data_IF_357630679989
#
_entry.id   IF_357630679989
#
_cell.length_a   1.000
_cell.length_b   1.000
_cell.length_c   1.000
_cell.angle_alpha   90.00
_cell.angle_beta   90.00
_cell.angle_gamma   90.00
#
_symmetry.space_group_name_H-M   'P 1'
#
loop_
_entity.id
_entity.type
_entity.pdbx_description
1 polymer ?
#
# COMPACT_ATOMS: atom_id res chain seq x y z
N UNK A 1 47.94 -39.33 3.82
CA UNK A 1 47.35 -37.96 4.71
C UNK A 1 46.78 -37.11 3.85
N UNK A 2 45.21 -36.88 3.81
CA UNK A 2 44.75 -35.51 2.43
C UNK A 2 44.57 -34.56 3.18
N UNK A 3 44.99 -33.48 3.09
CA UNK A 3 44.61 -32.03 3.39
C UNK A 3 43.11 -31.98 2.68
N UNK A 4 42.38 -31.40 3.72
CA UNK A 4 40.78 -31.19 3.18
C UNK A 4 40.93 -29.71 3.37
N UNK A 5 41.44 -28.95 2.59
CA UNK A 5 41.36 -27.66 2.68
C UNK A 5 40.02 -27.44 2.03
N UNK A 6 38.81 -27.28 3.21
CA UNK A 6 37.66 -26.95 2.96
C UNK A 6 37.52 -25.28 2.86
N UNK A 7 37.21 -25.25 1.32
CA UNK A 7 36.55 -23.96 0.94
C UNK A 7 35.35 -23.24 1.65
N UNK A 8 35.45 -23.05 2.44
CA UNK A 8 34.38 -21.97 2.78
C UNK A 8 34.18 -20.76 2.09
N UNK A 9 33.28 -21.01 0.85
CA UNK A 9 32.62 -19.99 0.34
C UNK A 9 31.81 -18.96 1.21
N UNK A 10 32.68 -17.96 1.52
CA UNK A 10 32.39 -16.79 2.25
C UNK A 10 31.90 -16.02 0.92
N UNK A 11 29.72 -16.68 0.70
CA UNK A 11 29.33 -15.78 0.43
C UNK A 11 28.63 -14.28 0.70
N UNK A 12 30.00 -13.07 0.10
CA UNK A 12 29.35 -11.71 0.74
C UNK A 12 27.82 -12.16 0.14
N UNK A 13 26.51 -11.27 1.07
CA UNK A 13 25.17 -11.29 0.78
C UNK A 13 25.29 -10.33 -0.23
N UNK A 14 24.46 -10.84 -1.80
CA UNK A 14 24.57 -9.87 -3.10
C UNK A 14 23.88 -8.46 -2.26
N UNK A 15 24.41 -7.52 -2.22
CA UNK A 15 23.98 -5.88 -1.79
C UNK A 15 22.77 -5.59 -2.63
N UNK A 16 21.58 -5.75 -1.85
CA UNK A 16 20.23 -5.04 -2.41
C UNK A 16 19.98 -3.71 -3.05
N UNK A 17 19.67 -3.72 -4.61
CA UNK A 17 19.28 -2.58 -5.27
C UNK A 17 17.87 -2.22 -4.26
N UNK A 18 17.93 -1.00 -4.53
CA UNK A 18 16.38 -0.22 -4.05
C UNK A 18 15.10 -0.68 -4.76
N UNK A 19 14.79 -1.20 -5.45
CA UNK A 19 14.16 -1.54 -6.53
C UNK A 19 13.75 -3.35 -5.95
N UNK A 20 14.79 -4.24 -5.67
CA UNK A 20 14.40 -5.55 -5.11
C UNK A 20 13.99 -5.15 -3.53
N UNK A 21 14.40 -4.13 -2.58
CA UNK A 21 14.06 -3.54 -1.50
C UNK A 21 12.79 -3.14 -1.62
N UNK A 22 12.39 -1.94 -2.43
CA UNK A 22 10.46 -1.60 -2.65
C UNK A 22 9.90 -2.83 -2.26
N UNK A 23 10.47 -4.30 -4.20
CA UNK A 23 9.32 -5.08 -3.80
C UNK A 23 9.41 -6.32 -2.40
N UNK A 24 10.51 -6.53 -2.10
CA UNK A 24 10.50 -7.06 -0.56
C UNK A 24 9.63 -6.59 0.54
N UNK A 25 9.67 -4.89 0.48
CA UNK A 25 8.96 -4.46 1.33
C UNK A 25 7.47 -4.57 1.12
N UNK A 26 7.01 -4.52 -0.13
CA UNK A 26 5.94 -4.42 -0.39
C UNK A 26 5.30 -6.26 0.20
N UNK A 27 6.01 -6.99 -0.75
CA UNK A 27 5.58 -8.40 0.08
C UNK A 27 5.34 -8.70 1.10
N UNK A 28 6.19 -8.06 2.06
CA UNK A 28 6.27 -8.27 3.65
C UNK A 28 5.44 -7.92 3.98
N UNK A 29 4.49 -6.52 3.51
CA UNK A 29 3.38 -5.89 4.11
C UNK A 29 2.00 -6.54 3.97
N UNK A 30 2.36 -7.19 2.60
CA UNK A 30 0.82 -7.94 2.01
C UNK A 30 1.07 -9.36 3.13
N UNK A 31 1.93 -10.10 3.69
CA UNK A 31 1.89 -11.06 4.69
C UNK A 31 1.11 -10.73 6.28
N UNK A 32 1.58 -9.62 6.24
CA UNK A 32 1.22 -8.95 7.58
C UNK A 32 0.04 -8.26 7.68
N UNK A 33 -1.09 -9.25 7.54
CA UNK A 33 -2.79 -9.07 7.85
C UNK A 33 -2.78 -7.56 9.75
N UNK A 34 -1.96 -8.19 10.41
CA UNK A 34 -2.44 -7.28 11.79
C UNK A 34 -0.70 -6.84 12.45
N UNK A 35 -0.77 -5.44 12.63
CA UNK A 35 0.39 -4.78 13.29
C UNK A 35 1.45 -3.93 12.79
N UNK A 36 1.16 -3.01 13.71
CA UNK A 36 2.46 -1.37 13.93
C UNK A 36 3.66 -2.07 12.93
N UNK A 37 3.97 -2.77 11.64
CA UNK A 37 5.44 -3.27 11.71
C UNK A 37 5.76 -2.11 11.10
N UNK A 38 7.40 -1.91 11.28
CA UNK A 38 8.18 -0.55 10.45
C UNK A 38 9.07 -2.02 9.39
N UNK A 39 9.65 -2.26 8.80
CA UNK A 39 10.41 -2.32 7.67
C UNK A 39 11.88 -1.64 7.77
N UNK A 40 12.99 -1.97 7.47
CA UNK A 40 14.71 -1.45 7.40
C UNK A 40 14.62 -1.86 5.80
N UNK A 41 15.06 -0.99 5.31
CA UNK A 41 15.53 -1.38 3.32
C UNK A 41 17.04 -0.64 3.55
N UNK A 42 17.58 -1.40 3.13
CA UNK A 42 19.52 -1.44 3.07
C UNK A 42 20.08 -2.57 3.72
N UNK A 43 21.20 -2.38 4.09
CA UNK A 43 21.97 -3.35 5.14
C UNK A 43 22.01 -2.29 6.49
N UNK A 44 22.20 -3.32 7.45
CA UNK A 44 22.50 -2.23 9.09
C UNK A 44 23.61 -1.86 8.91
N UNK A 45 24.57 -1.92 8.57
CA UNK A 45 26.40 -1.68 8.27
C UNK A 45 25.96 -0.64 7.11
N UNK A 46 26.89 0.54 7.03
CA UNK A 46 26.93 1.02 6.16
C UNK A 46 27.81 0.71 5.13
N UNK A 47 28.64 -0.74 5.22
CA UNK A 47 29.39 -1.69 4.32
C UNK A 47 28.43 -2.46 3.78
N UNK A 48 27.32 -2.48 4.48
CA UNK A 48 26.43 -3.83 3.90
C UNK A 48 25.56 -3.09 2.58
N UNK A 49 25.36 -1.73 2.16
CA UNK A 49 24.51 -1.07 1.75
C UNK A 49 25.16 0.11 0.78
N UNK A 50 25.47 0.12 -0.19
CA UNK A 50 25.89 1.41 -1.05
C UNK A 50 24.76 2.38 -1.03
N UNK A 51 23.18 2.55 -0.62
CA UNK A 51 22.24 3.02 -0.89
C UNK A 51 22.15 4.20 0.91
N UNK A 52 22.68 3.36 1.59
CA UNK A 52 22.39 3.80 2.83
C UNK A 52 21.48 2.96 3.72
N UNK A 53 20.16 3.51 4.66
CA UNK A 53 19.32 2.92 5.60
C UNK A 53 17.97 3.53 5.08
N UNK A 54 17.18 3.43 4.98
CA UNK A 54 15.99 3.68 4.90
C UNK A 54 14.94 3.25 6.09
N UNK A 55 14.14 3.29 6.80
CA UNK A 55 12.95 2.73 7.95
C UNK A 55 11.39 3.46 6.69
N UNK A 56 10.50 2.03 6.55
CA UNK A 56 9.20 2.10 5.71
C UNK A 56 8.33 1.89 7.27
N UNK A 57 7.23 2.36 7.15
CA UNK A 57 5.86 1.62 7.66
C UNK A 57 4.90 2.01 6.98
N UNK A 58 3.59 0.84 6.87
CA UNK A 58 2.54 1.24 6.34
C UNK A 58 1.59 2.25 7.28
N UNK A 59 0.83 2.51 6.87
CA UNK A 59 -0.05 3.62 7.03
C UNK A 59 -1.52 2.98 6.52
N UNK A 60 -2.02 2.40 8.19
CA UNK A 60 -3.14 1.64 8.20
C UNK A 60 -4.54 2.65 7.98
N UNK A 61 -5.64 2.12 7.51
CA UNK A 61 -6.05 0.90 6.38
C UNK A 61 -5.40 0.40 5.37
N UNK A 62 -4.70 1.56 4.65
CA UNK A 62 -4.73 1.14 2.91
C UNK A 62 -2.96 0.72 2.75
N UNK A 63 -2.95 0.38 1.61
CA UNK A 63 -1.51 0.26 0.89
C UNK A 63 -0.89 1.42 0.54
N UNK A 64 -0.88 1.99 1.63
CA UNK A 64 0.12 3.68 1.87
C UNK A 64 1.39 3.34 2.37
N UNK A 65 2.71 3.61 2.08
CA UNK A 65 3.59 3.70 2.57
C UNK A 65 4.23 4.94 3.69
N UNK A 66 4.54 5.06 4.24
CA UNK A 66 5.40 6.02 5.05
C UNK A 66 6.94 5.85 4.62
N UNK A 67 8.26 6.67 4.27
CA UNK A 67 9.38 6.14 4.17
C UNK A 67 10.02 7.48 4.88
N UNK A 68 10.97 7.47 6.15
CA UNK A 68 11.46 7.54 7.43
C UNK A 68 13.51 7.82 6.29
N UNK A 69 13.78 8.87 6.37
CA UNK A 69 15.21 8.83 6.02
C UNK A 69 15.84 9.59 5.03
N UNK A 70 17.41 10.24 5.44
CA UNK A 70 17.55 11.26 4.29
C UNK A 70 19.09 10.31 3.50
N UNK A 71 19.11 9.30 3.63
CA UNK A 71 19.89 8.37 2.61
C UNK A 71 19.33 8.35 1.06
N UNK A 72 20.05 8.26 0.31
CA UNK A 72 19.76 7.47 -1.50
C UNK A 72 18.70 6.55 -1.64
N UNK A 73 18.68 5.60 -0.27
CA UNK A 73 17.76 4.46 -0.40
C UNK A 73 16.31 5.31 -0.02
N UNK A 74 16.02 6.06 1.14
CA UNK A 74 15.15 6.83 0.89
C UNK A 74 13.91 7.38 0.11
N UNK A 75 15.63 8.11 -0.12
CA UNK A 75 14.57 9.01 -2.06
C UNK A 75 14.43 7.86 -2.92
N UNK A 76 15.12 6.80 -3.20
CA UNK A 76 14.78 5.89 -4.20
C UNK A 76 13.54 5.42 -4.15
N UNK A 77 13.25 4.80 -2.41
CA UNK A 77 11.96 4.38 -2.24
C UNK A 77 10.86 5.25 -2.61
N UNK A 78 11.37 6.18 -2.02
CA UNK A 78 9.72 7.74 -2.00
C UNK A 78 9.90 7.31 -3.78
N UNK A 79 10.65 7.56 -4.45
CA UNK A 79 10.71 7.83 -6.15
C UNK A 79 9.82 6.85 -6.57
N UNK A 80 10.48 5.57 -6.18
CA UNK A 80 9.47 3.97 -6.38
C UNK A 80 8.20 3.76 -5.90
N UNK A 81 7.25 4.31 -4.44
CA UNK A 81 6.44 4.07 -4.53
C UNK A 81 5.48 5.63 -5.11
N UNK A 82 6.25 7.05 -5.25
CA UNK A 82 5.42 7.78 -5.27
C UNK A 82 5.25 7.80 -7.11
N UNK A 83 5.99 7.42 -7.79
CA UNK A 83 5.76 7.05 -9.11
C UNK A 83 4.71 5.90 -9.85
N UNK A 84 4.25 5.06 -8.28
CA UNK A 84 3.65 3.64 -8.67
C UNK A 84 4.22 2.36 -9.38
N UNK A 85 5.67 2.78 -9.34
CA UNK A 85 6.46 1.44 -9.68
C UNK A 85 6.48 0.24 -8.93
N UNK A 86 6.22 -0.03 -7.58
CA UNK A 86 5.30 -1.40 -7.34
C UNK A 86 3.82 -1.38 -7.38
N UNK A 87 3.72 -2.22 -7.62
CA UNK A 87 1.96 -2.66 -7.87
C UNK A 87 0.94 -2.37 -6.73
N UNK A 88 -0.08 -1.61 -6.44
CA UNK A 88 -0.55 -1.76 -5.07
C UNK A 88 0.02 -0.78 -4.08
N UNK A 89 0.88 -0.43 -3.74
CA UNK A 89 1.40 0.28 -2.75
C UNK A 89 1.86 1.89 -3.52
N UNK A 90 1.24 2.66 -3.02
CA UNK A 90 1.50 4.27 -2.76
C UNK A 90 1.87 5.27 -1.73
N UNK A 91 2.91 5.81 -1.89
CA UNK A 91 3.43 6.75 -0.72
C UNK A 91 2.74 7.80 -0.09
N UNK A 92 2.85 7.61 0.98
CA UNK A 92 2.12 8.68 2.12
C UNK A 92 2.50 10.14 1.48
N UNK A 93 1.63 10.73 0.98
CA UNK A 93 1.92 12.27 0.72
C UNK A 93 2.97 12.98 2.14
N UNK A 94 3.62 13.62 1.81
CA UNK A 94 4.36 14.77 2.68
C UNK A 94 4.54 15.79 2.17
N UNK A 95 4.83 16.64 2.92
CA UNK A 95 4.87 18.18 2.80
C UNK A 95 6.31 18.08 1.83
N UNK A 96 6.45 19.25 0.69
CA UNK A 96 7.98 19.17 0.30
C UNK A 96 8.59 20.07 0.96
N UNK A 97 8.51 20.75 1.96
CA UNK A 97 9.45 21.31 2.84
C UNK A 97 10.28 20.54 3.41
N UNK A 98 11.59 20.61 3.56
CA UNK A 98 12.68 20.08 4.12
C UNK A 98 13.65 20.40 5.48
N UNK A 99 12.86 20.80 6.46
CA UNK A 99 13.02 21.60 8.04
C UNK A 99 13.83 20.41 8.41
N UNK A 100 15.11 20.30 9.12
CA UNK A 100 15.22 19.24 10.13
C UNK A 100 15.44 19.57 10.86
N UNK A 101 15.01 18.16 11.76
CA UNK A 101 14.21 17.58 12.86
C UNK A 101 14.70 18.26 14.37
N UNK A 102 16.42 18.80 13.90
CA UNK A 102 16.99 19.31 14.78
C UNK A 102 17.03 20.82 15.12
N UNK A 103 16.03 21.27 14.18
CA UNK A 103 15.86 22.99 14.76
C UNK A 103 14.49 22.79 15.43
N UNK A 104 13.58 21.86 15.78
CA UNK A 104 12.71 21.88 16.68
C UNK A 104 13.25 21.13 18.14
N UNK A 105 13.95 20.57 18.19
CA UNK A 105 14.97 19.60 19.39
C UNK A 105 14.37 20.64 20.88
N UNK A 106 14.76 21.80 20.64
CA UNK A 106 14.63 22.72 21.54
C UNK A 106 12.69 22.52 21.98
N UNK A 107 12.08 23.18 21.13
CA UNK A 107 10.75 22.92 21.47
C UNK A 107 10.24 21.34 22.11
N UNK A 108 10.36 20.39 21.35
CA UNK A 108 10.32 19.21 22.24
C UNK A 108 10.49 19.00 23.37
N UNK A 109 11.74 19.65 23.80
CA UNK A 109 12.82 19.32 24.86
C UNK A 109 11.62 20.48 25.89
N UNK A 110 11.21 21.46 25.77
CA UNK A 110 10.32 22.02 26.55
C UNK A 110 9.42 21.62 26.90
N UNK A 111 8.12 21.01 25.82
CA UNK A 111 7.03 20.34 26.06
C UNK A 111 7.11 18.95 26.69
N UNK A 112 8.36 18.46 26.87
CA UNK A 112 8.45 17.28 27.61
C UNK A 112 9.16 17.40 29.18
N UNK A 113 9.06 18.68 29.59
CA UNK A 113 9.61 19.27 30.54
C UNK A 113 11.06 19.68 31.12
N UNK A 114 12.12 19.35 29.66
CA UNK A 114 13.43 19.18 29.62
C UNK A 114 14.01 18.08 30.00
N UNK A 115 12.85 16.42 29.65
CA UNK A 115 14.14 15.48 29.65
C UNK A 115 14.54 15.38 28.06
N UNK A 116 13.70 16.05 26.85
CA UNK A 116 14.36 15.72 25.61
C UNK A 116 13.85 14.44 25.40
N UNK A 117 12.92 13.73 26.04
CA UNK A 117 12.21 12.56 25.38
C UNK A 117 11.00 12.97 24.65
N UNK A 118 11.01 12.18 23.48
CA UNK A 118 10.48 12.97 22.07
C UNK A 118 11.67 12.60 21.17
N UNK A 119 12.73 13.65 21.17
CA UNK A 119 14.05 14.03 20.01
C UNK A 119 14.35 12.67 20.19
N UNK A 120 15.19 12.43 21.06
CA UNK A 120 16.09 10.85 20.84
C UNK A 120 15.43 9.93 20.56
N UNK A 121 13.99 9.66 20.73
CA UNK A 121 13.68 8.32 20.44
C UNK A 121 13.24 8.60 18.84
N UNK A 122 12.58 10.00 18.10
CA UNK A 122 13.07 10.16 16.80
C UNK A 122 13.67 9.74 16.14
N UNK A 123 14.67 10.54 16.52
CA UNK A 123 16.15 11.09 15.91
C UNK A 123 16.76 9.21 15.53
N UNK A 124 16.67 8.36 16.71
CA UNK A 124 17.03 6.98 17.17
C UNK A 124 16.08 6.45 15.60
N UNK A 125 14.76 6.79 15.39
CA UNK A 125 13.75 5.98 14.87
C UNK A 125 14.64 6.75 13.34
N UNK A 126 15.17 7.35 13.30
CA UNK A 126 15.46 7.35 11.83
C UNK A 126 15.12 8.24 11.07
N UNK A 127 14.07 9.14 11.82
CA UNK A 127 13.83 10.38 11.54
C UNK A 127 14.91 12.08 11.01
N UNK A 128 14.74 12.30 10.27
CA UNK A 128 15.64 12.95 9.77
C UNK A 128 15.03 14.69 9.67
N UNK A 129 13.93 15.08 8.92
CA UNK A 129 12.78 16.19 9.13
C UNK A 129 11.66 16.15 9.48
N UNK A 130 11.62 17.35 10.09
CA UNK A 130 10.49 17.18 10.57
C UNK A 130 8.81 16.95 9.59
N UNK A 131 8.58 16.65 8.63
CA UNK A 131 7.32 16.49 7.38
C UNK A 131 7.80 15.39 7.90
N UNK A 132 8.94 14.38 7.93
CA UNK A 132 8.89 12.73 7.88
C UNK A 132 8.02 12.47 9.45
N UNK A 133 8.23 13.50 10.66
CA UNK A 133 7.24 13.07 11.58
C UNK A 133 5.83 13.53 11.58
N UNK A 134 5.48 14.91 11.07
CA UNK A 134 4.11 15.25 10.73
C UNK A 134 3.20 14.36 9.74
N UNK A 135 3.65 13.78 8.62
CA UNK A 135 3.58 12.64 7.80
C UNK A 135 3.23 11.18 8.20
N UNK A 136 3.72 10.83 9.45
CA UNK A 136 3.54 10.11 10.13
C UNK A 136 2.65 9.68 10.81
N UNK A 137 1.58 8.71 10.49
CA UNK A 137 0.59 8.53 11.56
C UNK A 137 0.82 8.00 12.75
N UNK A 138 -0.36 8.47 13.79
CA UNK A 138 -0.06 8.00 15.25
C UNK A 138 -0.07 6.57 15.63
N UNK A 139 -0.52 5.76 14.82
CA UNK A 139 -0.60 4.38 14.85
C UNK A 139 0.73 3.68 14.31
N UNK A 140 1.41 4.72 13.32
CA UNK A 140 2.83 4.09 12.85
C UNK A 140 3.93 4.81 14.16
N UNK A 141 3.85 5.76 14.75
CA UNK A 141 4.45 6.23 15.88
C UNK A 141 4.70 5.73 16.87
N UNK A 142 3.33 5.08 17.40
CA UNK A 142 3.60 4.78 18.47
C UNK A 142 4.68 2.99 18.26
N UNK A 143 4.18 2.33 16.94
CA UNK A 143 5.41 1.42 16.57
C UNK A 143 7.14 1.94 16.71
N UNK A 144 7.40 2.66 16.91
CA UNK A 144 8.70 3.37 17.11
C UNK A 144 9.03 2.60 18.57
N UNK A 145 10.28 2.33 19.08
CA UNK A 145 10.57 1.99 20.42
C UNK A 145 10.57 3.26 21.01
N UNK A 146 9.86 3.26 21.97
CA UNK A 146 10.06 3.91 23.30
C UNK A 146 8.97 5.32 23.42
N UNK A 147 8.73 5.06 21.97
CA UNK A 147 7.10 6.04 21.93
C UNK A 147 5.91 5.36 22.51
N UNK A 148 5.37 6.01 23.46
CA UNK A 148 4.27 5.52 24.05
C UNK A 148 3.51 6.53 24.08
N UNK A 149 1.92 6.40 24.46
CA UNK A 149 1.11 7.14 24.31
C UNK A 149 0.90 8.89 24.31
N UNK A 150 1.65 8.88 25.95
CA UNK A 150 2.63 10.26 26.43
C UNK A 150 3.41 11.13 25.87
N UNK A 151 4.54 10.35 25.60
CA UNK A 151 5.21 10.65 24.48
C UNK A 151 5.00 11.22 22.80
N UNK A 152 4.12 10.51 22.69
CA UNK A 152 3.15 10.97 21.38
C UNK A 152 2.95 12.56 21.59
N UNK A 153 1.75 12.30 22.57
CA UNK A 153 1.17 13.81 22.90
C UNK A 153 2.05 14.80 22.86
N UNK A 154 3.33 14.55 23.30
CA UNK A 154 4.36 15.47 23.41
C UNK A 154 4.89 16.08 22.05
N UNK A 155 5.03 14.93 21.27
CA UNK A 155 5.21 15.16 19.96
C UNK A 155 4.18 16.03 19.30
N UNK A 156 3.14 15.51 19.26
CA UNK A 156 2.06 16.13 18.44
C UNK A 156 1.46 17.16 19.08
N UNK A 157 2.13 18.19 20.17
CA UNK A 157 1.90 19.40 20.66
C UNK A 157 2.85 20.25 19.90
N UNK A 158 4.01 19.56 19.35
CA UNK A 158 5.47 20.57 18.51
C UNK A 158 4.92 20.37 16.89
N UNK A 159 4.57 19.27 16.67
CA UNK A 159 4.87 18.79 15.07
C UNK A 159 3.33 18.03 15.26
N UNK A 160 2.19 18.77 14.92
CA UNK A 160 0.94 18.28 14.26
C UNK A 160 1.01 17.38 13.27
N UNK A 161 0.49 16.49 13.18
CA UNK A 161 -0.02 15.39 12.16
C UNK A 161 -0.55 16.20 10.76
N UNK A 162 -0.04 16.30 10.22
CA UNK A 162 -0.99 16.72 8.80
C UNK A 162 -1.00 15.82 7.31
N UNK A 163 -0.78 14.56 7.76
CA UNK A 163 -1.19 13.54 7.12
C UNK A 163 -3.07 13.68 6.29
N UNK A 164 -2.87 12.81 5.31
CA UNK A 164 -4.74 12.68 5.33
C UNK A 164 -5.20 11.54 6.34
N UNK A 165 -6.02 12.17 6.81
CA UNK A 165 -7.34 11.26 7.33
C UNK A 165 -7.16 9.92 7.68
N UNK A 166 -6.74 8.73 8.09
CA UNK A 166 -6.70 7.74 8.18
C UNK A 166 -7.95 7.19 7.25
N UNK A 167 -9.42 7.91 7.66
CA UNK A 167 -10.68 7.34 7.65
C UNK A 167 -10.95 7.95 6.07
N UNK A 168 -10.46 8.58 5.20
CA UNK A 168 -10.05 9.46 3.84
C UNK A 168 -8.87 8.20 3.33
N UNK A 169 -7.76 7.96 3.85
CA UNK A 169 -6.55 7.58 3.10
C UNK A 169 -6.96 6.16 2.61
N UNK A 170 -8.23 5.45 3.35
CA UNK A 170 -8.87 4.12 3.02
C UNK A 170 -9.35 4.39 1.64
N UNK A 171 -9.83 5.56 1.26
CA UNK A 171 -9.94 5.89 -0.12
C UNK A 171 -8.76 6.38 -1.40
N UNK A 172 -8.82 4.84 -1.19
CA UNK A 172 -7.64 4.73 -2.71
C UNK A 172 -6.95 5.66 -3.56
N UNK A 173 -5.60 6.19 -3.86
CA UNK A 173 -4.98 7.26 -4.02
C UNK A 173 -5.67 7.13 -6.05
N UNK A 174 -6.24 8.31 -6.48
CA UNK A 174 -6.50 9.31 -7.36
C UNK A 174 -4.81 8.99 -7.90
N UNK A 175 -5.19 8.26 -8.99
CA UNK A 175 -4.41 8.46 -9.97
C UNK A 175 -4.23 9.89 -10.29
N UNK A 176 -3.17 10.57 -10.28
CA UNK A 176 -2.80 12.28 -10.22
C UNK A 176 -3.42 12.63 -12.00
N UNK A 177 -4.49 12.90 -12.43
CA UNK A 177 -5.09 13.25 -13.87
C UNK A 177 -6.53 13.93 -13.83
N UNK A 178 -6.33 15.23 -13.31
CA UNK A 178 -7.35 16.26 -14.04
C UNK A 178 -8.85 16.38 -12.84
N UNK A 179 -8.97 17.55 -12.68
CA UNK A 179 -10.34 18.17 -12.43
C UNK A 179 -11.31 17.63 -11.32
N UNK A 180 -11.19 17.97 -10.01
CA UNK A 180 -11.92 17.75 -9.15
C UNK A 180 -13.68 17.97 -9.43
N UNK A 181 -14.45 16.84 -9.58
CA UNK A 181 -15.45 16.63 -9.31
C UNK A 181 -16.05 15.77 -8.26
N UNK A 182 -16.66 15.93 -7.28
CA UNK A 182 -17.52 15.57 -6.60
C UNK A 182 -18.14 14.04 -7.04
N UNK A 183 -17.37 12.63 -6.09
CA UNK A 183 -17.78 11.23 -6.99
C UNK A 183 -19.23 11.29 -6.78
N UNK A 184 -19.97 11.13 -7.81
CA UNK A 184 -21.43 10.30 -8.24
C UNK A 184 -21.22 8.93 -7.64
N UNK A 185 -21.83 8.27 -7.20
CA UNK A 185 -21.58 6.80 -8.03
C UNK A 185 -22.25 6.50 -9.06
N UNK A 186 -21.08 5.77 -9.72
CA UNK A 186 -21.23 5.34 -11.46
C UNK A 186 -22.08 4.89 -11.94
N UNK A 187 -23.42 5.67 -12.24
CA UNK A 187 -24.42 5.45 -12.61
C UNK A 187 -24.61 5.35 -14.58
N UNK A 188 -23.86 3.82 -14.44
CA UNK A 188 -23.18 3.16 -16.02
C UNK A 188 -21.93 2.47 -15.65
N UNK A 189 -22.04 1.99 -14.25
CA UNK A 189 -20.52 0.84 -14.11
C UNK A 189 -20.90 -0.06 -14.45
N UNK A 190 -22.77 -0.70 -13.93
CA UNK A 190 -22.86 -2.02 -14.58
C UNK A 190 -22.61 -2.17 -15.74
N UNK A 191 -22.80 -1.31 -16.90
CA UNK A 191 -22.45 -1.61 -18.72
C UNK A 191 -20.92 -1.58 -19.21
N UNK A 192 -20.32 -1.63 -18.40
CA UNK A 192 -18.95 -2.03 -18.49
C UNK A 192 -18.75 -3.11 -18.83
N UNK A 193 -19.59 -4.34 -17.43
CA UNK A 193 -19.46 -5.83 -17.55
C UNK A 193 -20.43 -6.30 -18.86
N UNK A 194 -19.56 -7.23 -19.35
CA UNK A 194 -20.40 -8.17 -20.46
C UNK A 194 -21.88 -8.91 -19.79
N UNK A 195 -22.46 -9.24 -20.49
CA UNK A 195 -24.11 -10.31 -20.00
C UNK A 195 -23.02 -10.99 -19.19
N UNK A 196 -22.19 -11.83 -19.70
CA UNK A 196 -21.30 -13.57 -18.90
C UNK A 196 -21.05 -12.63 -18.24
N UNK A 197 -20.25 -12.32 -17.23
CA UNK A 197 -19.00 -11.05 -16.33
C UNK A 197 -20.52 -11.08 -15.62
N UNK A 198 -21.39 -10.30 -15.96
CA UNK A 198 -22.78 -10.03 -14.80
C UNK A 198 -23.72 -11.63 -14.12
N UNK A 199 -23.92 -12.12 -15.01
CA UNK A 199 -24.00 -13.44 -14.69
C UNK A 199 -23.65 -14.21 -13.61
N UNK A 200 -22.28 -14.23 -14.03
CA UNK A 200 -21.03 -15.28 -13.45
C UNK A 200 -20.81 -14.26 -11.85
N UNK A 201 -20.81 -13.25 -11.68
CA UNK A 201 -20.31 -12.44 -10.46
C UNK A 201 -20.60 -11.24 -10.16
N UNK A 202 -22.43 -11.76 -10.21
CA UNK A 202 -23.72 -10.67 -9.90
C UNK A 202 -22.97 -9.73 -8.68
N UNK A 203 -22.61 -10.43 -7.46
CA UNK A 203 -22.51 -9.64 -6.00
C UNK A 203 -21.15 -9.12 -6.17
N UNK A 204 -20.42 -9.33 -6.88
CA UNK A 204 -19.04 -8.29 -7.15
C UNK A 204 -19.09 -7.56 -7.83
N UNK A 205 -19.84 -7.39 -9.03
CA UNK A 205 -20.42 -6.50 -10.16
C UNK A 205 -21.50 -4.96 -9.61
N UNK A 206 -22.26 -5.73 -8.69
CA UNK A 206 -23.32 -4.76 -7.63
C UNK A 206 -22.20 -4.15 -6.74
N UNK A 207 -21.16 -4.61 -6.34
CA UNK A 207 -20.25 -3.82 -5.33
C UNK A 207 -19.06 -3.07 -5.84
N UNK A 208 -18.57 -3.28 -7.07
CA UNK A 208 -17.78 -2.63 -7.88
C UNK A 208 -18.66 -1.23 -8.50
N UNK A 209 -19.89 -1.75 -8.76
CA UNK A 209 -21.00 -0.34 -9.46
C UNK A 209 -21.17 0.36 -7.93
N UNK A 210 -21.16 0.10 -6.85
CA UNK A 210 -21.85 0.84 -5.63
C UNK A 210 -20.06 1.19 -5.57
N UNK A 211 -19.22 0.72 -5.77
CA UNK A 211 -18.04 1.40 -4.88
C UNK A 211 -17.73 2.76 -5.44
N UNK A 212 -16.47 3.85 -4.76
CA UNK A 212 -15.72 5.00 -5.11
C UNK A 212 -14.99 5.02 -6.25
N UNK A 213 -14.69 3.29 -6.59
CA UNK A 213 -13.46 3.15 -7.70
C UNK A 213 -13.26 4.24 -8.38
N UNK A 214 -12.29 4.74 -9.18
CA UNK A 214 -11.93 5.72 -10.19
C UNK A 214 -12.45 4.68 -11.58
N UNK A 215 -13.04 5.53 -12.78
CA UNK A 215 -13.83 5.04 -13.69
C UNK A 215 -12.44 3.76 -14.40
N UNK A 216 -11.09 4.54 -14.50
CA UNK A 216 -10.34 3.32 -15.43
C UNK A 216 -9.93 2.07 -14.41
N UNK A 217 -10.18 1.87 -13.24
CA UNK A 217 -10.04 1.01 -12.70
C UNK A 217 -10.85 0.00 -12.60
N UNK A 218 -11.85 0.47 -13.16
CA UNK A 218 -13.53 0.04 -12.88
C UNK A 218 -13.09 -0.68 -14.58
N UNK A 219 -12.73 0.28 -15.43
CA UNK A 219 -12.47 -0.43 -17.02
C UNK A 219 -11.68 -1.81 -16.76
N UNK A 220 -9.93 -1.14 -16.31
CA UNK A 220 -8.92 -2.16 -16.48
C UNK A 220 -9.91 -3.66 -15.46
N UNK A 221 -10.46 -3.57 -14.44
CA UNK A 221 -11.02 -4.85 -13.57
C UNK A 221 -12.25 -5.43 -15.07
N UNK A 222 -13.10 -4.37 -15.51
CA UNK A 222 -14.01 -5.12 -16.14
C UNK A 222 -13.77 -5.59 -17.51
N UNK A 223 -12.41 -5.15 -18.12
CA UNK A 223 -11.53 -5.67 -19.51
C UNK A 223 -10.81 -6.99 -18.86
N UNK A 224 -10.35 -6.99 -17.36
CA UNK A 224 -9.92 -8.47 -16.73
C UNK A 224 -10.45 -9.62 -16.76
N UNK A 225 -12.07 -9.14 -16.49
CA UNK A 225 -13.29 -10.29 -16.03
C UNK A 225 -13.78 -10.45 -17.39
N UNK A 226 -14.26 -9.87 -18.61
CA UNK A 226 -14.92 -9.65 -19.55
C UNK A 226 -13.41 -10.66 -20.35
N UNK A 227 -12.37 -11.12 -20.57
CA UNK A 227 -11.47 -11.58 -21.21
C UNK A 227 -11.15 -12.80 -20.55
N UNK A 228 -12.01 -12.97 -19.29
CA UNK A 228 -12.17 -14.53 -18.46
C UNK A 228 -12.61 -15.63 -19.68
N UNK A 229 -11.75 -16.73 -19.73
CA UNK A 229 -12.22 -17.73 -20.78
C UNK A 229 -13.88 -18.31 -20.51
N UNK A 230 -14.79 -18.16 -21.12
CA UNK A 230 -16.64 -18.82 -21.10
C UNK A 230 -16.60 -20.27 -21.03
N UNK A 231 -16.76 -20.97 -20.29
CA UNK A 231 -16.75 -22.31 -20.74
C UNK A 231 -17.80 -22.71 -21.67
N UNK A 232 -17.77 -23.34 -22.43
CA UNK A 232 -19.19 -23.92 -23.04
C UNK A 232 -20.12 -24.58 -22.50
N UNK A 233 -21.26 -24.19 -23.13
CA UNK A 233 -21.91 -24.30 -22.28
C UNK A 233 -22.53 -26.05 -22.46
N UNK A 234 -23.11 -26.77 -21.56
CA UNK A 234 -23.70 -28.22 -21.48
C UNK A 234 -24.70 -28.58 -22.45
N UNK A 235 -25.00 -29.24 -23.42
CA UNK A 235 -26.01 -30.08 -23.96
C UNK A 235 -27.28 -30.27 -23.31
N UNK A 236 -26.62 -30.67 -21.98
CA UNK A 236 -26.95 -31.70 -21.27
C UNK A 236 -27.65 -31.29 -20.51
N UNK A 237 -26.92 -30.22 -19.41
CA UNK A 237 -27.83 -29.28 -18.28
C UNK A 237 -28.70 -28.78 -19.45
N UNK A 238 -28.44 -27.65 -20.20
CA UNK A 238 -29.22 -27.69 -21.48
C UNK A 238 -30.99 -27.81 -21.17
N UNK A 239 -30.65 -29.66 -21.74
CA UNK A 239 -32.06 -29.87 -21.81
C UNK A 239 -32.25 -30.73 -20.76
N UNK A 240 -31.64 -30.62 -19.70
CA UNK A 240 -32.60 -30.88 -18.12
C UNK A 240 -32.98 -30.13 -17.38
N UNK A 241 -32.83 -28.82 -17.53
CA UNK A 241 -33.55 -27.36 -17.16
C UNK A 241 -34.50 -27.02 -18.52
N UNK A 242 -34.62 -26.97 -19.19
CA UNK A 242 -35.70 -26.80 -20.57
C UNK A 242 -36.55 -28.07 -20.06
N UNK A 243 -36.43 -29.51 -19.54
CA UNK A 243 -37.36 -30.73 -19.40
C UNK A 243 -38.05 -30.50 -17.96
N UNK A 244 -37.43 -30.01 -16.88
CA UNK A 244 -38.26 -29.38 -15.66
C UNK A 244 -38.55 -28.30 -15.70
N UNK A 245 -38.50 -27.76 -16.58
CA UNK A 245 -39.87 -26.45 -16.44
C UNK A 245 -38.76 -25.14 -16.32
N UNK A 246 -37.71 -25.46 -15.76
CA UNK A 246 -36.48 -24.30 -14.43
C UNK A 246 -36.52 -23.16 -15.94
N UNK A 247 -37.47 -22.68 -16.57
CA UNK A 247 -37.37 -21.38 -17.78
C UNK A 247 -35.94 -20.03 -17.01
N UNK A 248 -36.16 -20.10 -15.37
CA UNK A 248 -34.81 -18.69 -15.26
C UNK A 248 -33.93 -19.65 -14.78
N UNK A 249 -34.01 -20.55 -14.27
CA UNK A 249 -32.37 -21.12 -14.40
C UNK A 249 -31.66 -21.48 -15.62
N UNK A 250 -32.44 -21.63 -16.71
CA UNK A 250 -31.91 -21.95 -18.03
C UNK A 250 -31.59 -20.28 -18.69
N UNK A 251 -32.49 -19.58 -18.22
CA UNK A 251 -31.88 -18.69 -18.56
C UNK A 251 -30.59 -17.82 -18.45
N UNK A 252 -30.64 -18.37 -16.68
CA UNK A 252 -29.00 -17.50 -15.87
C UNK A 252 -27.82 -18.75 -16.52
N UNK A 253 -28.35 -19.87 -16.83
CA UNK A 253 -27.49 -20.74 -16.97
C UNK A 253 -26.73 -20.45 -18.46
N UNK A 254 -28.08 -20.17 -19.48
CA UNK A 254 -26.81 -19.37 -21.11
C UNK A 254 -26.18 -18.44 -20.80
N UNK A 255 -27.41 -17.33 -20.04
CA UNK A 255 -26.67 -16.35 -19.80
C UNK A 255 -24.98 -16.20 -19.37
N UNK A 256 -24.41 -17.11 -18.46
CA UNK A 256 -23.21 -17.32 -17.91
C UNK A 256 -22.14 -17.88 -19.08
N UNK A 257 -22.67 -18.29 -19.95
CA UNK A 257 -21.90 -19.25 -20.96
C UNK A 257 -22.07 -18.78 -22.84
N UNK A 258 -22.72 -17.60 -23.01
CA UNK A 258 -22.94 -17.07 -24.10
C UNK A 258 -21.53 -15.86 -24.00
N UNK A 259 -20.86 -16.16 -25.16
CA UNK A 259 -20.24 -14.52 -25.46
C UNK A 259 -20.92 -13.78 -26.10
N UNK A 260 -20.96 -11.82 -25.62
CA UNK A 260 -21.53 -11.49 -25.64
C UNK A 260 -21.49 -11.41 -26.96
N UNK A 261 -22.67 -10.70 -27.52
CA UNK A 261 -22.67 -10.15 -29.40
C UNK A 261 -21.91 -9.29 -29.58
#
# INVERSE_FOLDING_TARGET
MADDVDSASSGVPAVRTPEQEAARIAEAFDFYDRGEHWEVAGGRRAEDSLYGTARVCRVVPGRVLHVVGASAMAEQLRHLYGCGAVTGWTLQPMPETRTLLHTVQQAIREASGGTGRGYTQLSRGGFVHTEEVQACPDTAMLGVNNIGPGTLEIIRAVLPYTGPDPAEAAAEPADAGDGGMAAVPHAGATGLFSTATRARYPRLVEQLAASRMPEAALTRIAEALNGEPLPPADPMVDLLLDTAGLRRALEIYRATHDPAP
#
